data_IF_563827858989
#
_entry.id   IF_563827858989
#
_cell.length_a   1.000
_cell.length_b   1.000
_cell.length_c   1.000
_cell.angle_alpha   90.00
_cell.angle_beta   90.00
_cell.angle_gamma   90.00
#
_symmetry.space_group_name_H-M   'P 1'
#
loop_
_entity.id
_entity.type
_entity.pdbx_description
1 polymer ?
#
# COMPACT_ATOMS: atom_id res chain seq x y z
N UNK A 1 -21.88 -81.91 13.08
CA UNK A 1 -21.68 -83.19 13.81
C UNK A 1 -21.29 -81.99 15.25
N UNK A 2 -22.31 -82.05 16.04
CA UNK A 2 -22.25 -81.32 17.42
C UNK A 2 -21.73 -79.66 17.67
N UNK A 3 -22.66 -78.87 18.07
CA UNK A 3 -23.33 -79.02 19.08
C UNK A 3 -22.97 -78.96 20.69
N UNK A 4 -22.52 -78.26 21.44
CA UNK A 4 -22.44 -77.84 22.47
C UNK A 4 -22.73 -76.43 23.19
N UNK A 5 -23.94 -76.20 23.74
CA UNK A 5 -24.86 -74.63 24.34
C UNK A 5 -23.73 -75.25 25.52
N UNK A 6 -23.81 -73.48 27.00
CA UNK A 6 -23.62 -73.53 27.89
C UNK A 6 -24.01 -72.80 28.17
N UNK A 7 -24.72 -72.47 28.99
CA UNK A 7 -25.54 -71.48 29.62
C UNK A 7 -25.13 -70.71 30.99
N UNK A 8 -25.31 -69.18 30.85
CA UNK A 8 -25.73 -68.60 31.88
C UNK A 8 -24.57 -68.68 33.06
N UNK A 9 -24.34 -67.63 33.92
CA UNK A 9 -24.61 -67.02 34.94
C UNK A 9 -24.23 -65.57 35.49
N UNK A 10 -25.72 -64.60 35.89
CA UNK A 10 -25.43 -63.64 36.29
C UNK A 10 -24.82 -63.42 37.37
N UNK A 11 -24.15 -62.13 37.67
CA UNK A 11 -23.80 -61.64 39.03
C UNK A 11 -24.23 -60.60 39.31
N UNK A 12 -25.12 -60.10 40.11
CA UNK A 12 -25.70 -58.72 40.65
C UNK A 12 -24.32 -58.03 41.51
N UNK A 13 -23.58 -57.03 40.94
CA UNK A 13 -22.66 -56.60 41.71
C UNK A 13 -23.22 -55.24 41.88
N UNK A 14 -23.46 -54.63 43.10
CA UNK A 14 -23.82 -53.17 43.66
C UNK A 14 -22.76 -52.23 43.36
N UNK A 15 -23.54 -51.40 42.20
CA UNK A 15 -22.93 -50.06 42.09
C UNK A 15 -22.69 -48.80 43.43
N UNK A 16 -22.07 -48.79 44.21
CA UNK A 16 -21.86 -47.56 44.61
C UNK A 16 -21.82 -46.32 43.78
N UNK A 17 -22.61 -45.50 44.31
CA UNK A 17 -22.21 -44.09 43.62
C UNK A 17 -21.79 -43.37 44.67
N UNK A 18 -20.19 -42.81 44.01
CA UNK A 18 -19.21 -41.44 43.87
C UNK A 18 -19.64 -40.82 43.30
N UNK A 19 -20.19 -39.82 43.91
CA UNK A 19 -20.43 -38.72 43.59
C UNK A 19 -19.17 -37.86 43.35
N UNK A 20 -19.05 -37.72 42.21
CA UNK A 20 -18.03 -36.44 41.31
C UNK A 20 -19.08 -35.47 41.41
N UNK A 21 -18.25 -34.06 42.20
CA UNK A 21 -19.06 -32.93 41.84
C UNK A 21 -18.23 -32.30 40.13
N UNK A 22 -19.06 -32.46 39.35
CA UNK A 22 -18.97 -31.88 38.20
C UNK A 22 -18.74 -30.46 38.29
N UNK A 23 -17.56 -29.86 39.16
CA UNK A 23 -17.58 -28.21 38.90
C UNK A 23 -17.69 -27.38 37.28
N UNK A 24 -19.27 -27.32 37.29
CA UNK A 24 -19.33 -26.00 35.80
C UNK A 24 -18.64 -25.41 35.38
N UNK A 25 -17.87 -25.67 34.74
CA UNK A 25 -17.04 -24.65 33.91
C UNK A 25 -17.77 -23.33 33.53
N UNK A 26 -18.38 -22.34 34.27
CA UNK A 26 -19.18 -21.25 33.86
C UNK A 26 -18.67 -21.01 32.57
N UNK A 27 -19.28 -20.81 31.53
CA UNK A 27 -19.35 -20.32 29.81
C UNK A 27 -19.56 -18.98 29.72
N UNK A 28 -18.60 -17.94 30.44
CA UNK A 28 -18.17 -16.50 30.51
C UNK A 28 -18.86 -16.48 29.05
N UNK A 29 -20.21 -15.57 29.72
CA UNK A 29 -20.76 -15.28 28.45
C UNK A 29 -20.33 -14.31 27.34
N UNK A 30 -19.72 -15.16 25.92
CA UNK A 30 -18.85 -13.71 25.24
C UNK A 30 -19.60 -12.85 25.16
N UNK A 31 -19.68 -12.08 25.29
CA UNK A 31 -19.60 -10.43 25.30
C UNK A 31 -20.15 -10.46 24.10
N UNK A 32 -21.44 -10.24 23.93
CA UNK A 32 -21.93 -9.71 22.55
C UNK A 32 -21.12 -8.82 21.93
N UNK A 33 -20.56 -9.28 20.72
CA UNK A 33 -19.94 -7.92 19.81
C UNK A 33 -20.78 -7.09 19.60
N UNK A 34 -20.87 -5.70 20.08
CA UNK A 34 -21.80 -4.56 19.42
C UNK A 34 -21.57 -4.61 18.02
N UNK A 35 -22.41 -4.54 17.64
CA UNK A 35 -22.06 -4.83 15.99
C UNK A 35 -22.97 -2.38 15.73
N UNK A 36 -23.16 -2.78 16.43
CA UNK A 36 -23.87 -0.72 16.79
C UNK A 36 -22.19 -0.02 16.83
N UNK A 37 -21.24 -0.86 16.48
CA UNK A 37 -20.18 0.39 16.55
C UNK A 37 -20.33 0.83 15.12
N UNK A 38 -20.62 2.51 15.42
CA UNK A 38 -20.96 3.46 14.07
C UNK A 38 -19.86 3.59 12.81
N UNK A 39 -20.47 2.51 11.93
CA UNK A 39 -19.10 2.37 10.74
C UNK A 39 -18.93 4.18 10.82
N UNK A 40 -17.82 4.09 10.52
CA UNK A 40 -17.46 5.33 10.34
C UNK A 40 -17.77 5.91 9.05
N UNK A 41 -18.65 6.48 9.03
CA UNK A 41 -19.24 7.01 7.76
C UNK A 41 -18.80 8.15 6.55
N UNK A 42 -18.16 9.05 8.02
CA UNK A 42 -17.38 9.94 7.40
C UNK A 42 -16.42 9.46 6.62
N UNK A 43 -16.55 9.31 5.42
CA UNK A 43 -15.01 8.83 4.42
C UNK A 43 -14.48 10.18 4.59
N UNK A 44 -13.42 9.97 4.69
CA UNK A 44 -12.24 11.20 5.27
C UNK A 44 -10.51 10.45 4.56
N UNK A 45 -10.12 11.15 4.34
CA UNK A 45 -8.63 10.66 4.15
C UNK A 45 -7.33 11.20 5.23
N UNK A 46 -8.04 12.06 6.44
CA UNK A 46 -7.75 11.74 7.54
C UNK A 46 -7.86 10.57 8.52
N UNK A 47 -7.23 9.86 9.31
CA UNK A 47 -5.94 10.49 9.60
C UNK A 47 -4.23 10.37 8.82
N UNK A 48 -4.80 9.79 7.97
CA UNK A 48 -3.96 9.12 6.72
C UNK A 48 -3.02 10.59 6.10
N UNK A 49 -4.03 11.42 5.56
CA UNK A 49 -3.18 12.66 4.95
C UNK A 49 -3.55 13.93 5.52
N UNK A 50 -2.58 14.99 5.38
CA UNK A 50 -3.19 16.02 5.96
C UNK A 50 -2.54 16.78 4.34
N UNK A 51 -3.19 18.35 4.23
CA UNK A 51 -2.53 18.78 3.11
C UNK A 51 -2.03 19.39 3.06
N UNK A 52 -0.63 19.30 1.96
CA UNK A 52 0.53 19.78 1.43
C UNK A 52 0.70 21.31 2.04
N UNK A 53 1.56 21.52 2.69
CA UNK A 53 2.15 22.87 2.07
C UNK A 53 3.32 23.37 0.95
N UNK A 54 3.69 24.54 1.00
CA UNK A 54 4.30 24.39 -0.04
C UNK A 54 5.63 25.26 0.29
N UNK A 55 5.79 25.00 1.71
CA UNK A 55 7.39 24.83 2.57
C UNK A 55 7.95 23.85 2.13
N UNK A 56 9.23 23.51 1.72
CA UNK A 56 9.89 22.51 1.79
C UNK A 56 9.69 21.63 3.31
N UNK A 57 9.84 20.25 3.20
CA UNK A 57 9.99 19.52 4.32
C UNK A 57 11.20 18.61 4.05
N UNK A 58 11.79 17.82 5.20
CA UNK A 58 12.82 17.10 5.15
C UNK A 58 12.01 15.58 4.71
N UNK A 59 12.31 14.17 4.48
CA UNK A 59 12.27 13.11 4.56
C UNK A 59 11.69 12.86 6.22
N UNK A 60 11.41 11.82 6.48
CA UNK A 60 10.70 11.18 8.00
C UNK A 60 12.49 10.86 8.91
N UNK A 61 12.05 10.42 9.76
CA UNK A 61 13.36 9.55 10.78
C UNK A 61 14.12 8.46 10.09
N UNK A 62 13.50 7.69 8.98
CA UNK A 62 13.89 6.96 8.48
C UNK A 62 14.31 6.95 6.72
N UNK A 63 14.10 8.18 5.99
CA UNK A 63 14.06 8.70 4.80
C UNK A 63 12.81 8.90 4.07
N UNK A 64 11.95 7.96 4.74
CA UNK A 64 10.74 7.88 3.63
C UNK A 64 10.16 9.26 3.47
N UNK A 65 9.56 9.59 2.02
CA UNK A 65 9.10 10.62 1.50
C UNK A 65 7.51 10.90 1.61
N UNK A 66 7.43 11.72 2.49
CA UNK A 66 5.62 11.61 2.69
C UNK A 66 4.41 12.59 1.83
N UNK A 67 5.65 13.17 0.96
CA UNK A 67 4.88 14.50 0.60
C UNK A 67 4.82 13.87 -0.97
N UNK A 68 3.40 14.35 -1.31
CA UNK A 68 2.86 14.07 -2.87
C UNK A 68 1.92 14.42 -3.34
N UNK A 69 2.64 14.71 -4.83
CA UNK A 69 0.97 14.68 -5.60
C UNK A 69 0.50 14.04 -5.76
N UNK A 70 -0.85 13.28 -5.57
CA UNK A 70 -1.76 12.31 -5.90
C UNK A 70 -2.42 12.10 -6.79
N UNK A 71 -2.77 11.56 -7.90
CA UNK A 71 -3.65 11.55 -8.77
C UNK A 71 -4.80 10.63 -8.59
N UNK A 72 -6.39 11.27 -8.25
CA UNK A 72 -7.25 10.72 -8.16
C UNK A 72 -7.37 9.10 -9.64
N UNK A 73 -7.75 8.20 -8.67
CA UNK A 73 -7.20 7.02 -9.74
C UNK A 73 -8.14 6.70 -10.68
N UNK A 74 -7.21 5.90 -11.76
CA UNK A 74 -7.33 5.72 -13.06
C UNK A 74 -8.24 4.82 -13.14
N UNK A 75 -10.03 4.55 -13.49
CA UNK A 75 -9.85 2.83 -14.09
C UNK A 75 -8.84 2.18 -15.03
N UNK A 76 -8.75 0.83 -14.20
CA UNK A 76 -8.01 0.14 -15.24
C UNK A 76 -8.23 -1.32 -14.27
N UNK A 77 -9.42 -1.78 -14.63
CA UNK A 77 -10.41 -2.87 -14.47
C UNK A 77 -9.25 -4.07 -14.67
N UNK A 78 -9.40 -5.03 -13.15
CA UNK A 78 -8.80 -6.02 -12.80
C UNK A 78 -9.28 -6.86 -12.29
N UNK A 79 -9.21 -8.31 -12.08
CA UNK A 79 -10.29 -9.37 -11.57
C UNK A 79 -8.79 -9.54 -10.43
N UNK A 80 -7.77 -10.08 -10.71
CA UNK A 80 -6.94 -10.64 -10.13
C UNK A 80 -5.50 -9.77 -9.69
N UNK A 81 -4.65 -10.12 -9.12
CA UNK A 81 -3.40 -9.20 -9.13
C UNK A 81 -2.24 -10.42 -9.58
N UNK A 82 -2.93 -11.65 -9.96
CA UNK A 82 -1.99 -12.68 -10.53
C UNK A 82 -1.60 -12.03 -12.19
N UNK A 83 -2.37 -11.07 -12.96
CA UNK A 83 -1.99 -10.45 -13.86
C UNK A 83 -0.92 -9.62 -14.21
N UNK A 84 -0.49 -9.22 -13.14
CA UNK A 84 0.63 -8.13 -12.77
C UNK A 84 2.06 -8.71 -13.10
N UNK A 85 2.20 -9.32 -14.14
CA UNK A 85 3.87 -9.39 -14.97
C UNK A 85 4.41 -8.02 -14.99
N UNK A 86 5.79 -8.31 -15.39
CA UNK A 86 6.46 -7.39 -15.92
C UNK A 86 5.93 -6.55 -17.50
N UNK A 87 5.43 -7.33 -18.35
CA UNK A 87 5.18 -6.82 -19.44
C UNK A 87 3.48 -6.42 -19.35
N UNK A 88 3.10 -7.02 -18.29
CA UNK A 88 1.60 -6.01 -18.45
C UNK A 88 1.59 -4.45 -17.59
N UNK A 89 2.32 -4.92 -16.45
CA UNK A 89 2.74 -3.48 -15.70
C UNK A 89 3.35 -1.94 -16.40
N UNK A 90 4.42 -2.95 -17.34
CA UNK A 90 5.05 -1.99 -18.26
C UNK A 90 3.88 -1.61 -19.49
N UNK A 91 3.29 -2.01 -19.93
CA UNK A 91 2.05 -1.85 -21.05
C UNK A 91 1.70 -0.99 -20.49
N UNK A 92 0.61 -1.04 -19.16
CA UNK A 92 -0.10 -0.39 -18.39
C UNK A 92 0.62 0.70 -18.06
N UNK A 93 2.04 1.15 -17.49
CA UNK A 93 2.03 2.04 -17.25
C UNK A 93 2.97 3.03 -17.74
N UNK A 94 3.10 2.87 -19.34
CA UNK A 94 4.27 3.29 -20.09
C UNK A 94 3.06 4.20 -21.08
N UNK A 95 1.65 2.97 -21.16
CA UNK A 95 0.55 3.90 -21.83
C UNK A 95 0.21 5.03 -20.94
N UNK A 96 0.00 6.44 -22.42
CA UNK A 96 -0.39 7.87 -21.98
C UNK A 96 -1.87 7.80 -21.97
N UNK A 97 -2.33 8.18 -20.43
CA UNK A 97 -3.50 8.07 -20.02
C UNK A 97 -4.38 9.71 -20.41
N UNK A 98 -3.33 10.79 -19.99
CA UNK A 98 -3.70 12.11 -19.98
C UNK A 98 -2.45 12.87 -20.97
N UNK A 99 -2.46 14.13 -21.42
CA UNK A 99 -0.89 14.93 -21.75
C UNK A 99 0.13 14.96 -21.10
N UNK A 100 1.11 14.82 -21.93
CA UNK A 100 2.07 15.05 -21.01
C UNK A 100 2.42 14.45 -19.61
N UNK A 101 1.80 13.27 -19.49
CA UNK A 101 1.65 12.55 -18.31
C UNK A 101 3.45 12.07 -17.85
N UNK A 102 4.00 11.93 -18.51
CA UNK A 102 5.63 11.63 -18.10
C UNK A 102 6.37 13.08 -17.60
N UNK A 103 6.02 14.10 -17.96
CA UNK A 103 6.69 15.12 -18.09
C UNK A 103 6.65 16.71 -16.84
N UNK A 104 5.07 16.50 -16.97
CA UNK A 104 4.16 17.01 -16.14
C UNK A 104 4.74 17.29 -14.66
N UNK A 105 4.92 18.21 -14.07
CA UNK A 105 4.88 18.85 -12.54
C UNK A 105 3.12 19.30 -12.37
N UNK A 106 2.72 18.43 -12.15
CA UNK A 106 1.37 18.92 -11.74
C UNK A 106 1.24 20.10 -10.70
N UNK A 107 -0.06 20.74 -10.34
CA UNK A 107 -0.25 21.55 -8.90
C UNK A 107 -1.23 20.58 -8.35
N UNK A 108 -1.28 21.48 -7.55
CA UNK A 108 -2.73 21.04 -6.50
C UNK A 108 -3.73 21.77 -6.68
N UNK A 109 -4.44 20.57 -6.82
CA UNK A 109 -6.39 20.85 -7.95
C UNK A 109 -5.70 20.93 -8.56
N UNK A 110 -5.24 20.82 -9.70
CA UNK A 110 -4.97 20.68 -11.24
C UNK A 110 -5.79 19.45 -11.96
N UNK A 111 -6.78 20.07 -12.75
CA UNK A 111 -7.39 18.67 -13.46
C UNK A 111 -7.11 18.31 -14.75
N UNK A 112 -6.60 16.89 -15.12
CA UNK A 112 -6.51 16.17 -16.16
C UNK A 112 -7.84 15.51 -16.40
N UNK A 113 -8.31 15.38 -18.36
CA UNK A 113 -9.10 14.31 -18.36
C UNK A 113 -8.47 13.11 -18.94
N UNK A 114 -9.38 11.76 -18.54
CA UNK A 114 -8.36 10.84 -18.87
C UNK A 114 -9.84 9.65 -19.21
N UNK A 115 -10.05 9.51 -20.63
CA UNK A 115 -11.42 9.29 -21.50
C UNK A 115 -12.55 10.09 -20.85
N UNK A 116 -13.50 9.40 -20.22
CA UNK A 116 -14.63 10.48 -20.31
C UNK A 116 -14.67 10.85 -18.48
N UNK A 117 -13.34 10.28 -17.66
CA UNK A 117 -13.38 10.99 -16.38
C UNK A 117 -12.39 12.28 -16.26
N UNK A 118 -12.83 13.44 -15.29
CA UNK A 118 -11.99 14.34 -14.67
C UNK A 118 -11.47 14.08 -13.56
N UNK A 119 -10.18 14.23 -13.63
CA UNK A 119 -9.63 13.79 -12.52
C UNK A 119 -9.01 14.85 -11.77
N UNK A 120 -8.55 15.14 -10.55
CA UNK A 120 -7.76 15.96 -9.98
C UNK A 120 -6.32 15.82 -9.46
N UNK A 121 -5.43 16.36 -9.37
CA UNK A 121 -4.29 16.09 -8.30
C UNK A 121 -4.41 17.00 -7.23
N UNK A 122 -3.84 16.08 -6.41
CA UNK A 122 -3.74 16.62 -4.88
C UNK A 122 -2.65 16.78 -4.31
N UNK A 123 -2.14 17.91 -3.79
CA UNK A 123 -0.81 17.58 -2.63
C UNK A 123 -1.10 17.42 -1.34
N UNK A 124 -0.41 16.25 -1.00
CA UNK A 124 -0.68 15.73 0.21
C UNK A 124 0.36 15.15 1.00
N UNK A 125 0.35 15.45 2.58
CA UNK A 125 1.59 14.45 3.36
C UNK A 125 0.71 13.50 3.95
N UNK A 126 1.31 12.33 3.81
CA UNK A 126 1.39 11.21 4.43
C UNK A 126 2.10 11.40 5.76
N UNK A 127 0.91 10.96 6.64
CA UNK A 127 1.03 11.19 8.23
C UNK A 127 1.86 9.60 8.47
N UNK A 128 2.43 8.55 8.01
CA UNK A 128 2.97 6.93 7.83
C UNK A 128 4.47 7.52 6.82
N UNK A 129 5.15 6.21 7.09
CA UNK A 129 5.84 6.33 6.14
C UNK A 129 5.51 5.59 4.66
N UNK A 130 4.27 4.98 4.97
CA UNK A 130 3.89 4.81 3.28
C UNK A 130 2.59 5.33 2.93
N UNK A 131 2.67 5.93 1.80
CA UNK A 131 1.25 6.71 0.91
C UNK A 131 0.52 5.36 1.27
N UNK A 132 -0.80 6.14 1.43
CA UNK A 132 -1.81 4.90 1.82
C UNK A 132 -2.90 5.13 0.68
N UNK A 133 -2.81 4.60 -0.72
CA UNK A 133 -3.40 4.94 -1.73
C UNK A 133 -5.05 4.49 -1.69
N UNK A 134 -4.98 3.50 -0.82
CA UNK A 134 -6.78 2.99 -0.41
C UNK A 134 -7.35 3.84 0.05
N UNK A 135 -7.00 4.54 1.12
CA UNK A 135 -7.43 5.41 1.58
C UNK A 135 -7.84 6.61 1.36
N UNK A 136 -6.65 7.02 0.17
CA UNK A 136 -6.93 8.29 -0.40
C UNK A 136 -7.85 8.11 -1.17
N UNK A 137 -7.81 7.07 -1.94
CA UNK A 137 -9.26 6.47 -3.03
C UNK A 137 -10.64 6.61 -1.94
N UNK A 138 -10.42 5.77 -1.14
CA UNK A 138 -11.60 6.19 0.05
C UNK A 138 -12.38 6.72 0.35
N UNK A 139 -11.14 7.97 0.72
CA UNK A 139 -11.93 9.18 1.35
C UNK A 139 -12.24 9.90 0.45
N UNK A 140 -11.98 10.13 -0.80
CA UNK A 140 -12.25 11.19 -1.99
C UNK A 140 -13.89 9.95 -2.79
N UNK A 141 -14.21 8.85 -2.27
CA UNK A 141 -15.49 8.17 -2.58
C UNK A 141 -15.09 7.99 -3.93
N UNK A 142 -13.43 7.23 -4.39
CA UNK A 142 -13.55 6.98 -5.52
C UNK A 142 -13.24 5.25 -5.39
N UNK A 143 -13.61 4.59 -6.98
CA UNK A 143 -12.83 3.38 -7.03
C UNK A 143 -11.46 2.78 -6.35
N UNK A 144 -11.68 1.95 -5.40
CA UNK A 144 -10.44 1.50 -5.00
C UNK A 144 -9.84 0.46 -5.09
N UNK A 145 -10.80 -0.14 -6.22
CA UNK A 145 -10.16 -1.56 -6.78
C UNK A 145 -10.17 -1.18 -8.35
N UNK A 146 -9.62 -2.52 -9.20
CA UNK A 146 -8.96 -2.09 -10.82
C UNK A 146 -9.12 -0.45 -11.07
N UNK A 147 -7.94 0.03 -10.64
CA UNK A 147 -7.20 1.17 -10.54
C UNK A 147 -5.89 1.55 -10.68
N UNK A 148 -5.39 1.90 -11.60
CA UNK A 148 -4.23 2.49 -11.33
C UNK A 148 -4.12 4.35 -10.78
N UNK A 149 -3.08 4.36 -10.10
CA UNK A 149 -2.92 6.05 -9.21
C UNK A 149 -1.25 6.26 -9.87
N UNK A 150 -1.22 7.36 -10.15
CA UNK A 150 -0.36 8.10 -10.38
C UNK A 150 0.75 8.99 -9.11
N UNK A 151 1.32 9.07 -9.00
CA UNK A 151 1.94 9.85 -7.84
C UNK A 151 3.02 10.56 -7.97
N UNK A 152 3.35 11.95 -7.69
CA UNK A 152 4.98 12.31 -8.16
C UNK A 152 5.39 13.74 -6.65
N UNK A 153 6.52 13.62 -7.08
CA UNK A 153 6.75 14.08 -5.93
C UNK A 153 8.55 14.92 -6.59
N UNK A 154 8.94 16.06 -5.95
CA UNK A 154 10.41 16.69 -6.16
C UNK A 154 11.34 16.72 -4.77
N UNK A 155 11.96 16.05 -4.91
CA UNK A 155 13.04 16.06 -4.23
C UNK A 155 14.44 16.98 -4.44
N UNK A 156 14.61 17.83 -3.27
CA UNK A 156 16.19 18.32 -3.94
C UNK A 156 16.70 18.09 -2.50
N UNK A 157 18.09 17.94 -3.46
CA UNK A 157 19.33 17.63 -3.13
C UNK A 157 20.20 19.17 -3.12
N UNK A 158 21.13 19.20 -1.72
CA UNK A 158 22.00 20.66 -1.79
C UNK A 158 23.02 20.34 -2.72
N UNK A 159 23.45 19.26 -3.08
CA UNK A 159 24.75 18.94 -3.96
C UNK A 159 24.14 17.89 -4.82
N UNK A 160 25.30 17.55 -5.97
CA UNK A 160 24.83 16.05 -7.02
C UNK A 160 25.46 14.94 -5.67
N UNK A 161 24.52 13.91 -5.51
CA UNK A 161 24.95 12.62 -5.36
C UNK A 161 25.02 11.59 -6.27
N UNK A 162 26.12 10.84 -6.14
CA UNK A 162 26.34 9.90 -7.19
C UNK A 162 25.84 7.76 -6.43
N UNK A 163 25.82 7.59 -7.16
CA UNK A 163 25.74 5.79 -6.15
C UNK A 163 24.70 5.81 -5.62
N UNK A 164 23.55 6.92 -5.69
CA UNK A 164 22.62 6.69 -4.71
C UNK A 164 21.46 5.51 -5.41
N UNK A 165 20.79 4.88 -4.68
CA UNK A 165 19.78 3.94 -4.80
C UNK A 165 18.32 4.15 -3.91
N UNK A 166 17.12 4.05 -4.97
CA UNK A 166 15.50 4.20 -4.55
C UNK A 166 15.39 3.13 -4.34
N UNK A 167 14.87 2.97 -3.37
CA UNK A 167 14.39 2.16 -2.37
C UNK A 167 12.87 2.38 -2.18
N UNK A 168 12.41 1.10 -2.95
CA UNK A 168 10.58 0.81 -2.74
C UNK A 168 10.15 -0.33 -2.34
N UNK A 169 9.31 -0.01 -1.53
CA UNK A 169 7.86 -0.66 -0.88
C UNK A 169 6.40 -0.83 -1.54
N UNK A 170 5.95 -1.52 -2.29
CA UNK A 170 4.39 -1.21 -2.86
C UNK A 170 3.61 -2.62 -2.38
N UNK A 171 2.41 -2.37 -1.61
CA UNK A 171 1.78 -3.73 -1.80
C UNK A 171 0.33 -3.37 -3.11
N UNK A 172 0.83 -3.84 -4.06
CA UNK A 172 0.41 -4.08 -5.30
C UNK A 172 2.06 -3.80 -6.53
N UNK A 173 1.51 -3.81 -7.55
CA UNK A 173 2.24 -3.63 -9.04
C UNK A 173 2.31 -2.59 -9.09
N UNK A 174 3.88 -1.46 -9.04
CA UNK A 174 4.40 -0.33 -9.23
C UNK A 174 5.30 -0.36 -10.17
N UNK A 175 5.70 0.66 -10.73
CA UNK A 175 6.83 1.58 -10.96
C UNK A 175 7.38 2.83 -10.80
N UNK A 176 8.70 3.06 -11.25
CA UNK A 176 8.75 4.50 -10.61
C UNK A 176 10.13 5.04 -12.07
N UNK A 177 10.38 6.31 -11.90
CA UNK A 177 11.10 6.97 -12.67
C UNK A 177 12.00 8.24 -11.72
N UNK A 178 13.54 8.16 -12.10
CA UNK A 178 13.76 9.56 -11.75
C UNK A 178 14.13 10.30 -12.60
N UNK A 179 13.67 11.19 -12.92
CA UNK A 179 14.30 12.82 -14.12
C UNK A 179 13.61 11.68 -15.41
N UNK A 180 12.46 11.32 -15.32
CA UNK A 180 12.23 10.38 -16.26
C UNK A 180 12.85 9.11 -16.95
N UNK A 181 14.11 8.72 -16.38
CA UNK A 181 14.56 7.29 -16.43
C UNK A 181 13.73 6.46 -15.32
N UNK A 182 13.66 5.35 -15.81
CA UNK A 182 13.33 4.50 -14.94
C UNK A 182 14.26 3.86 -14.23
N UNK A 183 13.72 3.34 -12.85
CA UNK A 183 14.23 3.37 -11.30
C UNK A 183 14.12 1.69 -11.16
N UNK A 184 13.34 2.14 -10.78
CA UNK A 184 12.57 0.68 -10.13
C UNK A 184 11.03 0.19 -10.89
N UNK A 185 10.90 -1.74 -10.91
CA UNK A 185 9.91 -1.86 -11.34
C UNK A 185 9.35 -3.18 -10.31
N UNK A 186 8.33 -3.07 -10.06
CA UNK A 186 8.10 -3.99 -9.14
C UNK A 186 6.50 -4.95 -9.14
N UNK A 187 6.31 -6.00 -10.20
CA UNK A 187 5.80 -6.92 -10.73
C UNK A 187 5.04 -7.88 -9.28
N UNK A 188 4.09 -8.86 -9.73
CA UNK A 188 3.59 -9.32 -8.96
C UNK A 188 2.45 -9.33 -8.09
N UNK A 189 1.69 -9.82 -7.62
CA UNK A 189 0.78 -9.45 -6.37
C UNK A 189 2.21 -10.13 -4.89
N UNK A 190 1.78 -8.57 -4.44
CA UNK A 190 3.14 -7.91 -3.46
C UNK A 190 2.41 -7.76 -2.30
N UNK A 191 3.18 -7.79 -1.15
CA UNK A 191 2.78 -6.96 0.34
C UNK A 191 3.67 -6.09 0.65
N UNK A 192 2.92 -5.09 1.39
CA UNK A 192 3.86 -3.74 1.71
C UNK A 192 5.08 -4.44 3.04
N UNK A 193 6.25 -4.22 1.93
CA UNK A 193 7.81 -4.41 2.53
C UNK A 193 8.64 -3.09 2.71
N UNK A 194 9.18 -2.42 3.42
CA UNK A 194 10.05 -1.64 3.62
C UNK A 194 10.85 -2.00 2.29
N UNK A 195 11.78 -1.29 1.34
CA UNK A 195 12.87 -1.45 0.24
C UNK A 195 12.87 -2.85 -0.57
N UNK A 196 11.71 -3.61 -0.57
CA UNK A 196 11.20 -4.39 -0.97
C UNK A 196 12.31 -4.75 -2.45
N UNK A 197 12.25 -3.33 -3.21
CA UNK A 197 12.93 -3.59 -4.43
C UNK A 197 14.19 -2.14 -4.63
N UNK A 198 15.03 -2.37 -4.99
CA UNK A 198 16.54 -1.43 -4.46
C UNK A 198 16.39 -1.86 -6.11
N UNK A 199 16.46 -0.01 -6.86
CA UNK A 199 17.19 0.39 -8.21
C UNK A 199 18.97 0.09 -8.09
N UNK A 200 19.28 -0.27 -9.41
CA UNK A 200 20.38 0.39 -9.95
C UNK A 200 21.40 1.56 -8.99
N UNK A 201 22.38 1.96 -9.52
CA UNK A 201 23.14 2.94 -8.93
C UNK A 201 22.40 4.24 -9.86
N UNK A 202 22.12 5.18 -8.90
CA UNK A 202 21.55 6.33 -9.74
C UNK A 202 22.21 7.87 -9.46
N UNK A 203 22.25 8.42 -10.17
CA UNK A 203 22.24 10.30 -9.80
C UNK A 203 21.00 11.12 -9.05
N UNK A 204 21.44 11.71 -7.82
CA UNK A 204 20.16 13.13 -7.73
C UNK A 204 21.32 13.89 -7.63
N UNK A 205 20.61 15.12 -9.11
CA UNK A 205 21.45 16.35 -9.30
C UNK A 205 21.23 16.94 -8.16
N UNK A 206 22.27 18.14 -8.20
CA UNK A 206 22.38 19.25 -6.95
C UNK A 206 20.65 19.70 -7.64
N UNK A 207 19.82 20.25 -6.69
CA UNK A 207 18.95 21.08 -6.79
C UNK A 207 17.72 19.92 -7.01
N UNK A 208 16.41 20.29 -8.05
CA UNK A 208 15.71 19.56 -8.44
C UNK A 208 15.49 18.21 -8.68
N UNK A 209 15.11 16.86 -8.47
CA UNK A 209 14.70 15.96 -9.14
C UNK A 209 13.32 15.71 -8.59
N UNK A 210 12.95 14.85 -10.14
CA UNK A 210 11.29 14.63 -10.44
C UNK A 210 10.94 12.89 -10.07
N UNK A 211 10.64 12.35 -8.96
CA UNK A 211 10.48 11.12 -8.63
C UNK A 211 8.93 11.05 -9.22
N UNK A 212 8.48 10.13 -10.03
CA UNK A 212 7.15 9.62 -10.67
C UNK A 212 6.84 7.95 -10.19
N UNK A 213 5.74 7.90 -10.03
CA UNK A 213 5.36 6.05 -9.68
C UNK A 213 4.00 6.30 -10.26
N UNK A 214 4.14 4.96 -10.55
CA UNK A 214 2.48 4.49 -11.21
C UNK A 214 2.38 2.68 -10.09
N UNK A 215 1.12 2.87 -9.42
CA UNK A 215 1.02 1.94 -8.76
C UNK A 215 -0.44 1.29 -8.82
N UNK A 216 -0.29 0.09 -9.63
CA UNK A 216 -1.74 -0.29 -9.94
C UNK A 216 -2.27 -1.37 -9.07
N UNK A 217 -3.68 -1.37 -8.70
CA UNK A 217 -4.14 -1.79 -7.66
C UNK A 217 -5.59 -3.19 -7.96
N UNK A 218 -5.26 -4.42 -7.62
CA UNK A 218 -6.53 -5.24 -8.13
C UNK A 218 -7.28 -5.02 -6.84
N UNK A 219 -7.49 -6.52 -6.39
CA UNK A 219 -8.37 -6.65 -5.03
C UNK A 219 -7.36 -6.62 -4.30
N UNK A 220 -7.36 -6.23 -3.12
CA UNK A 220 -6.40 -5.83 -1.82
C UNK A 220 -6.42 -4.63 -1.88
N UNK A 221 -5.72 -3.80 -1.07
CA UNK A 221 -4.77 -2.50 -0.37
C UNK A 221 -3.78 -2.46 -1.25
N UNK A 222 -3.82 -1.03 -1.43
CA UNK A 222 -2.81 -0.40 -2.06
C UNK A 222 -1.99 0.90 -1.61
N UNK A 223 -0.76 0.61 -1.68
CA UNK A 223 0.66 1.70 -0.77
C UNK A 223 1.32 1.35 -1.26
N UNK A 224 2.10 2.68 -0.86
CA UNK A 224 3.85 2.71 -1.52
C UNK A 224 4.78 3.15 0.08
N UNK A 225 5.75 3.07 0.02
CA UNK A 225 7.40 3.71 0.30
C UNK A 225 8.49 3.76 -0.42
N UNK A 226 8.81 5.14 -0.49
CA UNK A 226 9.89 5.51 -1.52
C UNK A 226 10.69 6.16 -0.39
N UNK A 227 12.32 5.80 -0.56
CA UNK A 227 13.51 6.01 0.15
C UNK A 227 14.59 6.45 -0.60
N UNK A 228 15.92 7.23 -0.47
CA UNK A 228 17.20 7.00 -1.01
C UNK A 228 18.12 7.01 0.07
N UNK A 229 18.98 5.64 -0.74
CA UNK A 229 20.00 5.02 -0.30
C UNK A 229 21.67 5.73 -0.53
N UNK A 230 22.20 5.56 0.03
CA UNK A 230 23.95 6.47 -0.29
C UNK A 230 24.87 4.54 -0.65
N UNK A 231 25.58 4.68 -1.11
CA UNK A 231 26.77 3.83 -1.24
C UNK A 231 26.63 2.57 -0.62
N UNK A 232 26.40 3.07 1.09
CA UNK A 232 26.70 2.21 1.99
C UNK A 232 25.67 1.20 2.24
N UNK A 233 24.51 1.68 1.95
CA UNK A 233 22.83 1.34 1.90
C UNK A 233 22.02 2.15 3.03
N UNK A 234 22.83 3.57 3.98
CA UNK A 234 22.45 3.76 4.65
C UNK A 234 21.01 4.86 4.13
N UNK A 235 20.28 5.04 4.85
CA UNK A 235 19.22 5.82 4.14
C UNK A 235 19.51 7.08 4.30
N UNK A 236 19.39 8.38 3.17
CA UNK A 236 19.79 9.95 3.13
C UNK A 236 18.48 10.42 3.17
N UNK A 237 19.16 11.42 4.89
CA UNK A 237 17.77 12.18 5.41
C UNK A 237 18.04 13.70 5.11
N UNK A 238 18.86 14.48 4.60
CA UNK A 238 19.28 15.67 4.39
C UNK A 238 18.46 16.18 3.17
N UNK A 239 17.75 15.53 2.16
CA UNK A 239 16.70 15.91 1.02
C UNK A 239 15.36 16.49 1.39
N UNK A 240 15.52 17.44 0.98
CA UNK A 240 13.86 18.31 0.70
C UNK A 240 13.16 17.60 0.43
N UNK A 241 11.73 17.50 0.38
CA UNK A 241 10.53 17.52 -0.08
C UNK A 241 9.97 18.48 -0.57
N UNK A 242 9.56 18.39 -1.94
CA UNK A 242 8.39 19.82 -2.71
C UNK A 242 7.27 19.06 -3.55
N UNK A 243 6.22 19.89 -3.70
CA UNK A 243 5.76 19.86 -4.90
C UNK A 243 5.84 20.33 -6.26
N UNK A 244 6.35 21.46 -5.43
CA UNK A 244 6.43 22.77 -6.89
C UNK A 244 8.02 22.77 -7.27
#
# INVERSE_FOLDING_TARGET
MNIKRKTLLLAVSSVILVGLGLQGCSVTSRGKIDVTAKSDTTRSIAPYFTQATTSKKTSDSEGFMQRWLLLEPIKKPNRSNTVFTDNYIRTAFTTEYFPNQFTILPKDGEKVKVGEQELTWHALESTNFNVKLFRFAYGLRKEIYGVLFWAVTVVNSPQELKNVRMAVGSNSASMWWLNGKEAVILSGDRRMVMDDCVSTRLTLNKGKNIIRGAVINGPGMSDFCVRFLDEKGESIKDLTISYE
#
